data_IF_113648291918
#
_entry.id   IF_113648291918
#
_cell.length_a   1.000
_cell.length_b   1.000
_cell.length_c   1.000
_cell.angle_alpha   90.00
_cell.angle_beta   90.00
_cell.angle_gamma   90.00
#
_symmetry.space_group_name_H-M   'P 1'
#
loop_
_entity.id
_entity.type
_entity.pdbx_description
1 polymer ?
#
# COMPACT_ATOMS: atom_id res chain seq x y z
N UNK A 1 5.61 34.67 17.80
CA UNK A 1 6.66 34.46 17.33
C UNK A 1 6.46 33.11 17.20
N UNK A 2 5.89 32.54 15.74
CA UNK A 2 5.66 31.29 15.20
C UNK A 2 7.10 30.49 15.22
N UNK A 3 7.18 29.58 16.01
CA UNK A 3 8.61 28.65 16.23
C UNK A 3 8.73 27.85 15.00
N UNK A 4 9.98 27.92 14.87
CA UNK A 4 10.47 26.55 13.93
C UNK A 4 10.15 25.14 13.96
N UNK A 5 10.45 24.24 12.88
CA UNK A 5 9.75 22.83 13.20
C UNK A 5 11.12 22.29 13.93
N UNK A 6 12.61 22.61 13.54
CA UNK A 6 13.50 22.14 14.52
C UNK A 6 13.53 22.61 16.18
N UNK A 7 12.57 24.09 16.21
CA UNK A 7 12.70 24.19 17.62
C UNK A 7 11.51 23.45 18.27
N UNK A 8 10.50 23.24 17.76
CA UNK A 8 9.91 22.27 18.07
C UNK A 8 9.74 20.42 18.68
N UNK A 9 10.74 20.70 17.41
CA UNK A 9 11.40 18.79 17.24
C UNK A 9 12.41 18.78 18.90
N UNK A 10 12.74 20.06 19.54
CA UNK A 10 13.82 19.96 20.77
C UNK A 10 12.83 20.02 22.03
N UNK A 11 11.77 20.01 21.21
CA UNK A 11 10.77 19.71 23.02
C UNK A 11 10.29 18.39 23.35
N UNK A 12 9.88 18.48 24.50
CA UNK A 12 9.16 17.06 25.39
C UNK A 12 8.55 16.89 24.28
N UNK A 13 8.53 15.07 24.02
CA UNK A 13 7.74 14.56 22.88
C UNK A 13 5.76 14.74 23.36
N UNK A 14 5.55 15.19 24.66
CA UNK A 14 4.17 15.37 24.91
C UNK A 14 3.43 16.73 24.73
N UNK A 15 4.74 17.92 24.49
CA UNK A 15 4.16 19.19 23.83
C UNK A 15 4.30 19.49 22.94
N UNK A 16 4.67 18.50 21.84
CA UNK A 16 4.60 18.74 19.95
C UNK A 16 3.46 19.34 19.73
N UNK A 17 2.34 17.94 20.28
CA UNK A 17 1.51 17.61 19.10
C UNK A 17 0.89 19.09 19.14
N UNK A 18 0.20 19.93 19.61
CA UNK A 18 -0.22 21.07 19.24
C UNK A 18 0.37 22.17 18.61
N UNK A 19 1.72 22.15 18.75
CA UNK A 19 2.64 22.83 18.18
C UNK A 19 2.83 22.19 16.43
N UNK A 20 2.81 21.21 16.10
CA UNK A 20 3.28 20.51 14.83
C UNK A 20 1.95 20.47 14.33
N UNK A 21 0.97 20.58 14.74
CA UNK A 21 -0.88 21.17 14.25
C UNK A 21 -0.39 22.51 13.46
N UNK A 22 -0.14 23.24 14.10
CA UNK A 22 -0.23 24.62 13.85
C UNK A 22 1.19 25.01 12.76
N UNK A 23 2.28 24.30 12.77
CA UNK A 23 2.98 23.87 11.87
C UNK A 23 2.64 23.48 10.70
N UNK A 24 1.93 22.05 10.09
CA UNK A 24 1.05 21.19 9.13
C UNK A 24 0.27 21.94 8.38
N UNK A 25 -0.47 23.20 9.56
CA UNK A 25 -1.56 24.19 9.22
C UNK A 25 -1.00 25.14 8.00
N UNK A 26 0.31 25.67 8.47
CA UNK A 26 1.44 26.96 7.63
C UNK A 26 1.60 26.41 6.41
N UNK A 27 1.24 24.80 6.36
CA UNK A 27 1.94 24.36 5.16
C UNK A 27 3.59 23.37 5.25
N UNK A 28 3.74 23.47 6.55
CA UNK A 28 5.61 22.93 6.87
C UNK A 28 5.22 21.47 6.82
N UNK A 29 6.44 20.52 5.87
CA UNK A 29 5.66 19.48 4.99
C UNK A 29 6.57 18.51 5.99
N UNK A 30 7.80 18.70 6.78
CA UNK A 30 8.46 18.03 7.77
C UNK A 30 7.21 17.71 9.28
N UNK A 31 6.35 18.81 9.67
CA UNK A 31 5.42 18.96 10.29
C UNK A 31 4.48 17.80 10.07
N UNK A 32 3.58 18.31 9.01
CA UNK A 32 2.76 17.33 8.45
C UNK A 32 3.01 15.90 8.17
N UNK A 33 4.41 15.46 8.24
CA UNK A 33 4.78 14.29 8.73
C UNK A 33 4.75 14.12 9.95
N UNK A 34 5.32 14.41 10.61
CA UNK A 34 5.55 14.31 12.35
C UNK A 34 4.18 14.11 13.18
N UNK A 35 3.34 15.17 12.88
CA UNK A 35 1.80 15.10 13.06
C UNK A 35 1.37 13.96 13.00
N UNK A 36 1.26 13.30 11.95
CA UNK A 36 0.15 12.40 11.28
C UNK A 36 1.08 11.27 12.29
N UNK A 37 2.58 11.24 11.93
CA UNK A 37 3.17 10.00 12.49
C UNK A 37 2.84 9.82 14.21
N UNK A 38 2.63 11.09 14.89
CA UNK A 38 1.83 11.18 16.37
C UNK A 38 0.48 10.45 16.44
N UNK A 39 -0.46 11.19 15.63
CA UNK A 39 -1.45 10.32 15.62
C UNK A 39 -1.55 9.10 15.32
N UNK A 40 -0.84 8.37 14.15
CA UNK A 40 -0.95 6.78 13.81
C UNK A 40 -0.35 6.19 14.85
N UNK A 41 0.54 6.39 15.87
CA UNK A 41 1.57 5.87 16.85
C UNK A 41 -0.10 6.63 18.31
N UNK A 42 -1.19 6.96 18.36
CA UNK A 42 -1.83 7.08 19.46
C UNK A 42 -1.21 8.10 20.66
N UNK A 43 0.01 8.48 19.63
CA UNK A 43 0.48 9.81 21.05
C UNK A 43 0.20 10.86 21.12
N UNK A 44 -0.36 11.37 19.90
CA UNK A 44 -1.22 12.49 20.35
C UNK A 44 -3.16 12.76 19.37
N UNK A 45 -3.75 12.94 20.44
CA UNK A 45 -5.21 12.98 20.16
C UNK A 45 -5.89 14.35 19.37
N UNK A 46 -5.10 15.24 19.49
CA UNK A 46 -5.85 16.35 18.87
C UNK A 46 -6.64 17.52 20.41
N UNK A 47 -6.17 18.71 20.54
CA UNK A 47 -6.59 19.45 21.43
C UNK A 47 -7.98 19.85 21.11
N UNK A 48 -8.63 19.50 22.55
CA UNK A 48 -10.49 19.66 22.35
C UNK A 48 -10.94 20.80 22.44
N UNK A 49 -11.42 21.66 20.88
CA UNK A 49 -12.05 23.28 21.24
C UNK A 49 -13.32 23.49 22.10
N UNK A 50 -13.11 24.52 22.74
CA UNK A 50 -14.60 24.91 23.51
C UNK A 50 -15.75 24.13 23.09
N UNK A 51 -16.27 23.55 23.68
CA UNK A 51 -18.04 23.46 23.17
C UNK A 51 -17.70 21.51 22.44
N UNK A 52 -16.62 21.01 21.93
CA UNK A 52 -15.99 20.00 21.10
C UNK A 52 -15.59 19.15 22.12
N UNK A 53 -16.38 17.91 22.18
CA UNK A 53 -16.20 16.39 23.07
C UNK A 53 -14.52 16.25 22.53
N UNK A 54 -13.94 15.44 23.30
CA UNK A 54 -13.02 14.81 23.13
C UNK A 54 -12.91 14.02 22.21
N UNK A 55 -13.95 12.99 21.72
CA UNK A 55 -13.64 12.03 20.40
C UNK A 55 -14.75 12.74 19.35
N UNK A 56 -14.67 13.89 19.23
CA UNK A 56 -15.07 14.87 18.10
C UNK A 56 -13.40 15.51 17.64
N UNK A 57 -12.56 15.93 19.13
CA UNK A 57 -11.61 16.00 18.29
C UNK A 57 -10.70 15.02 18.35
N UNK A 58 -10.65 13.95 18.57
CA UNK A 58 -9.99 12.45 18.02
C UNK A 58 -10.27 12.56 16.52
N UNK A 59 -11.75 12.15 15.88
CA UNK A 59 -11.94 12.05 15.06
C UNK A 59 -11.22 13.02 13.71
N UNK A 60 -11.44 14.60 14.55
CA UNK A 60 -11.09 15.40 13.82
C UNK A 60 -9.28 15.29 13.56
N UNK A 61 -8.88 15.17 14.57
CA UNK A 61 -7.09 15.15 14.80
C UNK A 61 -6.51 14.19 13.29
N UNK A 62 -7.56 12.76 13.35
CA UNK A 62 -7.29 11.78 12.87
C UNK A 62 -7.18 11.95 11.46
N UNK A 63 -8.60 12.72 10.84
CA UNK A 63 -8.94 13.30 9.66
C UNK A 63 -7.76 14.14 8.94
N UNK A 64 -6.86 15.20 10.22
CA UNK A 64 -6.23 15.72 9.58
C UNK A 64 -4.79 15.82 9.56
N UNK A 65 -4.32 14.77 9.78
CA UNK A 65 -3.65 13.65 9.55
C UNK A 65 -3.16 13.52 8.49
N UNK A 66 -4.31 12.73 7.89
CA UNK A 66 -4.68 12.66 6.56
C UNK A 66 -4.14 13.43 5.48
N UNK A 67 -4.85 14.49 5.88
CA UNK A 67 -5.51 16.15 5.19
C UNK A 67 -3.65 16.57 4.85
N UNK A 68 -3.12 16.91 5.70
CA UNK A 68 -1.81 16.87 6.07
C UNK A 68 -0.55 16.12 5.48
N UNK A 69 -0.75 15.26 5.36
CA UNK A 69 0.24 14.13 4.20
C UNK A 69 0.07 14.55 3.15
N UNK A 70 -1.25 14.58 2.81
CA UNK A 70 -1.70 14.66 1.39
C UNK A 70 -1.32 15.74 0.67
N UNK A 71 -1.81 16.91 1.22
CA UNK A 71 -0.76 18.50 1.19
C UNK A 71 0.53 18.69 1.09
N UNK A 72 0.93 18.15 2.06
CA UNK A 72 2.91 17.55 1.92
C UNK A 72 3.04 16.97 0.79
N UNK A 73 2.66 16.05 0.45
CA UNK A 73 2.59 15.12 -0.62
C UNK A 73 2.42 15.64 -1.93
N UNK A 74 1.47 16.62 -1.75
CA UNK A 74 1.02 17.77 -3.63
C UNK A 74 2.21 18.60 -3.67
N UNK A 75 2.34 18.78 -2.26
CA UNK A 75 3.92 19.42 -2.57
C UNK A 75 5.21 18.89 -2.93
N UNK A 76 5.04 17.83 -3.19
CA UNK A 76 6.44 16.77 -3.48
C UNK A 76 7.52 16.02 -2.24
N UNK A 77 6.51 16.02 -1.28
CA UNK A 77 7.05 15.47 0.44
C UNK A 77 7.44 14.32 -0.18
N UNK A 78 8.63 13.48 -0.64
CA UNK A 78 8.27 11.90 -0.62
C UNK A 78 8.31 11.58 0.30
N UNK A 79 8.69 11.55 1.68
CA UNK A 79 8.31 10.51 2.84
C UNK A 79 6.71 11.24 3.68
N UNK A 80 5.94 12.29 3.73
CA UNK A 80 4.81 12.52 3.11
C UNK A 80 3.63 11.45 1.89
N UNK A 81 4.38 11.35 0.92
CA UNK A 81 3.98 10.38 -0.31
C UNK A 81 3.54 8.90 0.50
N UNK A 82 4.89 8.13 0.93
CA UNK A 82 5.35 7.12 1.30
C UNK A 82 4.46 6.55 2.49
N UNK A 83 4.27 7.39 4.01
CA UNK A 83 3.33 7.03 4.65
C UNK A 83 1.69 7.68 4.31
N UNK A 84 1.59 8.72 3.64
CA UNK A 84 0.31 8.83 3.61
C UNK A 84 -0.21 7.85 2.59
N UNK A 85 0.39 6.92 1.51
CA UNK A 85 -0.18 6.14 0.30
C UNK A 85 -0.45 4.81 1.66
N UNK A 86 0.47 4.12 2.14
CA UNK A 86 0.95 3.38 3.33
C UNK A 86 -0.64 3.27 4.63
N UNK A 87 -0.67 4.43 4.85
CA UNK A 87 -1.40 4.56 6.12
C UNK A 87 -3.28 4.44 5.93
N UNK A 88 -2.95 4.93 4.06
CA UNK A 88 -4.78 4.96 3.45
C UNK A 88 -5.06 4.00 2.95
N UNK A 89 -3.65 3.02 2.46
CA UNK A 89 -4.00 1.09 2.04
C UNK A 89 -4.05 0.62 2.80
N UNK A 90 -3.26 0.16 4.11
CA UNK A 90 -3.26 -0.80 4.86
C UNK A 90 -4.50 -0.22 6.09
N UNK A 91 -5.08 1.42 5.56
CA UNK A 91 -5.45 1.67 7.63
C UNK A 91 -4.21 1.35 8.58
N UNK A 92 -4.52 2.23 9.44
CA UNK A 92 -3.77 2.14 10.96
C UNK A 92 -4.62 2.04 12.04
N UNK A 93 -4.20 1.10 12.69
CA UNK A 93 -4.58 0.47 14.27
C UNK A 93 -3.93 0.70 15.30
N UNK A 94 -4.35 1.14 16.64
CA UNK A 94 -3.66 1.17 17.71
C UNK A 94 -4.27 0.12 18.62
N UNK A 95 -3.68 0.03 19.64
CA UNK A 95 -4.01 -0.81 20.89
C UNK A 95 -5.86 -1.16 20.74
N UNK A 96 -6.38 -2.10 21.06
CA UNK A 96 -7.83 -2.71 21.19
C UNK A 96 -8.15 -2.33 19.78
N UNK A 97 -7.67 -2.99 18.34
CA UNK A 97 -7.89 -2.48 17.23
C UNK A 97 -8.74 -1.01 17.05
N UNK A 98 -8.70 0.19 18.14
CA UNK A 98 -8.48 1.59 17.42
C UNK A 98 -8.27 1.49 16.48
N UNK A 99 -9.50 2.08 15.42
CA UNK A 99 -8.89 3.08 14.00
C UNK A 99 -8.55 4.28 14.12
N UNK A 100 -6.98 4.46 13.55
CA UNK A 100 -6.61 5.76 13.74
C UNK A 100 -6.78 6.14 12.34
N UNK A 101 -6.27 5.26 11.43
CA UNK A 101 -6.26 6.05 9.72
C UNK A 101 -7.34 4.35 9.34
N UNK A 102 -8.34 4.90 8.87
CA UNK A 102 -9.40 3.96 8.04
C UNK A 102 -8.78 3.83 6.46
N UNK A 103 -9.03 2.69 6.23
CA UNK A 103 -8.49 2.63 5.03
C UNK A 103 -9.61 3.10 3.63
N UNK A 104 -8.66 3.46 2.61
CA UNK A 104 -9.63 4.52 1.69
C UNK A 104 -8.42 4.57 0.79
N UNK A 105 -8.87 3.50 -0.71
CA UNK A 105 -8.74 3.21 -2.08
C UNK A 105 -8.44 4.28 -2.90
N UNK A 106 -9.05 5.01 -2.83
CA UNK A 106 -9.67 6.89 -3.12
C UNK A 106 -8.48 7.09 -2.94
N UNK A 107 -8.05 7.42 -1.25
CA UNK A 107 -6.82 8.33 -1.29
C UNK A 107 -5.82 7.76 -1.60
N UNK A 108 -5.51 6.57 -1.10
CA UNK A 108 -4.48 5.52 -1.85
C UNK A 108 -3.67 6.09 -3.14
N UNK A 109 -5.20 6.31 -4.11
CA UNK A 109 -4.90 6.41 -5.89
C UNK A 109 -4.32 7.54 -5.92
N UNK A 110 -4.87 8.91 -5.29
CA UNK A 110 -4.33 9.92 -5.01
C UNK A 110 -2.51 10.14 -4.95
N UNK A 111 -2.44 9.42 -3.70
CA UNK A 111 -0.73 9.44 -3.41
C UNK A 111 0.11 8.64 -4.22
N UNK A 112 -0.60 7.50 -4.65
CA UNK A 112 0.12 6.47 -5.73
C UNK A 112 0.51 7.62 -6.88
N UNK A 113 -0.60 7.99 -7.05
CA UNK A 113 -0.38 8.88 -8.39
C UNK A 113 0.83 10.18 -8.61
N UNK A 114 0.29 10.62 -7.58
CA UNK A 114 1.55 11.27 -6.90
C UNK A 114 3.01 10.98 -6.84
N UNK A 115 3.34 9.81 -6.19
CA UNK A 115 4.47 8.99 -6.11
C UNK A 115 4.74 8.94 -7.69
N UNK A 116 4.48 8.26 -8.48
CA UNK A 116 4.28 7.81 -9.56
C UNK A 116 4.90 9.27 -10.67
N UNK A 117 4.66 10.11 -10.73
CA UNK A 117 4.23 11.31 -11.28
C UNK A 117 6.22 12.01 -10.40
N UNK A 118 6.66 11.38 -9.51
CA UNK A 118 7.45 11.69 -9.33
C UNK A 118 9.01 10.60 -9.96
N UNK A 119 8.61 9.94 -10.81
CA UNK A 119 9.28 9.05 -11.44
C UNK A 119 10.33 8.36 -10.42
N UNK A 120 9.43 7.52 -9.59
CA UNK A 120 10.24 6.24 -8.48
C UNK A 120 11.61 5.55 -9.28
N UNK A 121 12.25 4.61 -8.15
CA UNK A 121 12.90 3.82 -9.01
C UNK A 121 12.23 2.63 -9.42
N UNK A 122 12.62 2.02 -10.04
CA UNK A 122 11.96 0.63 -10.28
C UNK A 122 11.20 0.04 -9.63
N UNK A 123 11.63 -0.63 -8.52
CA UNK A 123 11.03 -1.14 -7.56
C UNK A 123 9.60 -0.89 -6.90
N UNK A 124 10.11 0.77 -6.48
CA UNK A 124 9.11 1.40 -5.88
C UNK A 124 8.00 1.54 -6.18
N UNK A 125 8.00 2.18 -8.12
CA UNK A 125 7.67 2.20 -9.17
C UNK A 125 6.62 0.86 -9.32
N UNK A 126 7.31 -0.40 -8.99
CA UNK A 126 6.45 -1.50 -9.41
C UNK A 126 5.43 -1.15 -8.17
N UNK A 127 5.95 -1.59 -6.98
CA UNK A 127 5.06 -1.24 -6.25
C UNK A 127 4.08 -0.29 -6.25
N UNK A 128 3.29 0.75 -6.44
CA UNK A 128 3.01 2.21 -6.65
C UNK A 128 1.90 1.47 -7.80
N UNK A 129 2.39 1.04 -9.19
CA UNK A 129 1.66 0.29 -9.65
C UNK A 129 0.50 -0.84 -9.23
N UNK A 130 1.46 -1.94 -9.04
CA UNK A 130 1.10 -2.76 -8.36
C UNK A 130 -0.21 -2.49 -7.44
N UNK A 131 0.02 -1.32 -6.40
CA UNK A 131 -0.76 -1.26 -5.38
C UNK A 131 -2.42 -0.70 -6.14
N UNK A 132 -2.08 0.45 -6.95
CA UNK A 132 -3.16 1.01 -7.64
C UNK A 132 -3.60 0.29 -8.37
N UNK A 133 -3.38 -1.06 -9.30
CA UNK A 133 -3.96 -1.67 -9.50
C UNK A 133 -5.24 -2.60 -8.72
N UNK A 134 -4.63 -2.60 -7.37
CA UNK A 134 -5.31 -3.55 -6.37
C UNK A 134 -6.11 -2.64 -5.77
N UNK A 135 -5.95 -0.84 -5.91
CA UNK A 135 -6.84 -0.06 -5.54
C UNK A 135 -8.18 0.07 -6.03
N UNK A 136 -8.28 0.02 -7.72
CA UNK A 136 -9.37 -0.25 -8.19
C UNK A 136 -9.98 -1.47 -8.47
N UNK A 137 -9.66 -2.63 -8.33
CA UNK A 137 -10.03 -3.99 -7.86
C UNK A 137 -10.85 -3.84 -7.02
N UNK A 138 -10.09 -3.48 -5.94
CA UNK A 138 -10.72 -3.37 -4.71
C UNK A 138 -12.44 -2.00 -4.07
N UNK A 139 -11.84 -1.15 -5.19
CA UNK A 139 -13.24 0.01 -4.71
C UNK A 139 -14.07 0.02 -5.35
N UNK A 140 -14.03 -0.64 -6.66
CA UNK A 140 -15.06 -0.81 -7.88
C UNK A 140 -16.33 -1.87 -7.73
N UNK A 141 -17.53 -1.79 -7.70
CA UNK A 141 -18.58 -2.43 -7.66
C UNK A 141 -17.97 -3.22 -9.51
N UNK A 142 -17.96 -2.88 -10.29
CA UNK A 142 -17.45 -3.09 -11.62
C UNK A 142 -15.65 -2.89 -11.53
N UNK A 143 -15.20 -3.33 -11.93
CA UNK A 143 -13.80 -3.45 -12.07
C UNK A 143 -13.28 -2.93 -13.37
N UNK A 144 -12.47 -1.84 -13.27
CA UNK A 144 -12.26 -1.19 -14.47
C UNK A 144 -10.78 -2.24 -15.43
N UNK A 145 -10.93 -3.41 -15.21
CA UNK A 145 -9.93 -4.22 -15.82
C UNK A 145 -8.87 -4.09 -16.68
N UNK A 146 -9.45 -3.15 -17.93
CA UNK A 146 -7.94 -2.86 -18.75
C UNK A 146 -7.08 -2.10 -18.10
N UNK A 147 -7.78 -1.30 -17.29
CA UNK A 147 -6.96 -0.46 -16.21
C UNK A 147 -5.80 -1.34 -15.40
N UNK A 148 -6.87 -1.81 -14.95
CA UNK A 148 -6.31 -2.92 -13.27
C UNK A 148 -5.07 -3.75 -14.68
N UNK A 149 -5.43 -4.41 -15.38
CA UNK A 149 -4.34 -5.01 -16.25
C UNK A 149 -3.42 -4.46 -16.61
N UNK A 150 -3.39 -3.29 -17.69
CA UNK A 150 -2.30 -2.38 -17.63
C UNK A 150 -1.42 -2.20 -16.48
N UNK A 151 -1.79 -1.57 -15.58
CA UNK A 151 -1.13 -1.40 -14.19
C UNK A 151 -0.12 -2.15 -13.87
N UNK A 152 -0.75 -3.28 -14.01
CA UNK A 152 0.06 -4.67 -13.31
C UNK A 152 1.44 -5.52 -15.02
N UNK A 153 0.78 -5.12 -15.95
CA UNK A 153 1.47 -5.59 -16.99
C UNK A 153 3.15 -4.86 -16.55
N UNK A 154 2.68 -3.48 -16.46
CA UNK A 154 3.91 -2.31 -16.45
C UNK A 154 4.72 -2.91 -15.31
N UNK A 155 3.91 -2.83 -13.74
CA UNK A 155 4.52 -3.31 -12.46
C UNK A 155 5.33 -5.30 -12.79
N UNK A 156 4.77 -5.86 -13.59
CA UNK A 156 5.41 -7.55 -13.85
C UNK A 156 6.51 -6.82 -15.02
N UNK A 157 6.27 -5.87 -15.86
CA UNK A 157 7.61 -5.71 -16.23
C UNK A 157 8.83 -5.18 -15.77
N UNK A 158 8.35 -4.69 -14.48
CA UNK A 158 9.73 -4.17 -13.71
C UNK A 158 10.24 -5.11 -13.14
N UNK A 159 9.60 -5.95 -12.38
CA UNK A 159 10.59 -7.26 -11.84
C UNK A 159 10.32 -7.44 -10.29
N UNK A 160 10.85 -7.78 -9.60
CA UNK A 160 11.16 -7.54 -8.11
C UNK A 160 9.85 -8.37 -7.35
N UNK A 161 9.64 -8.29 -6.59
CA UNK A 161 8.79 -8.65 -5.53
C UNK A 161 7.47 -8.24 -5.77
N UNK A 162 7.24 -7.22 -6.28
CA UNK A 162 5.45 -6.58 -6.28
C UNK A 162 5.40 -6.76 -8.33
N UNK A 163 6.93 -6.86 -9.39
CA UNK A 163 6.36 -7.23 -10.16
C UNK A 163 6.11 -8.84 -10.58
N UNK A 164 6.41 -9.46 -9.31
CA UNK A 164 5.98 -11.13 -9.37
C UNK A 164 4.83 -11.09 -8.81
N UNK A 165 4.68 -10.01 -7.84
CA UNK A 165 3.01 -10.32 -7.31
C UNK A 165 2.15 -9.92 -8.46
N UNK A 166 2.12 -8.72 -8.91
CA UNK A 166 1.33 -8.32 -10.41
C UNK A 166 1.58 -9.40 -11.48
N UNK A 167 2.33 -10.29 -12.03
CA UNK A 167 2.34 -11.16 -12.57
C UNK A 167 1.69 -12.38 -12.05
N UNK A 168 1.51 -12.78 -10.94
CA UNK A 168 0.66 -13.85 -10.37
C UNK A 168 -0.62 -13.61 -10.16
N UNK A 169 -1.07 -11.59 -10.03
CA UNK A 169 -2.58 -11.50 -10.35
C UNK A 169 -3.09 -11.77 -11.40
N UNK A 170 -2.54 -10.67 -12.74
CA UNK A 170 -2.83 -11.48 -14.09
C UNK A 170 -2.71 -12.51 -14.67
N UNK A 171 -2.07 -13.84 -14.11
CA UNK A 171 -1.51 -15.31 -14.44
C UNK A 171 -3.54 -15.78 -14.16
N UNK A 172 -3.48 -15.26 -12.39
CA UNK A 172 -4.76 -15.94 -11.95
C UNK A 172 -5.61 -15.40 -12.88
N UNK A 173 -6.07 -13.91 -13.36
CA UNK A 173 -7.12 -13.10 -13.88
C UNK A 173 -7.28 -14.15 -14.74
N UNK A 174 -6.45 -13.80 -15.90
CA UNK A 174 -6.53 -15.02 -17.18
C UNK A 174 -7.11 -16.15 -17.04
N UNK A 175 -6.36 -17.10 -16.09
CA UNK A 175 -6.83 -17.94 -15.31
C UNK A 175 -8.64 -18.07 -15.00
N UNK A 176 -9.24 -17.44 -14.27
CA UNK A 176 -10.51 -17.26 -13.61
C UNK A 176 -11.28 -17.43 -15.52
N UNK A 177 -11.10 -16.29 -16.12
CA UNK A 177 -11.49 -16.20 -17.16
C UNK A 177 -11.57 -17.34 -18.34
N UNK A 178 -10.87 -17.85 -17.83
CA UNK A 178 -10.68 -19.22 -19.12
C UNK A 178 -9.93 -19.46 -20.33
N UNK A 179 -8.79 -18.01 -20.13
CA UNK A 179 -7.97 -17.77 -20.90
C UNK A 179 -6.42 -18.36 -20.81
N UNK A 180 -6.21 -19.43 -20.85
CA UNK A 180 -5.56 -20.44 -19.98
C UNK A 180 -4.04 -20.48 -20.43
N UNK A 181 -3.54 -20.38 -22.28
CA UNK A 181 -2.81 -19.92 -23.03
C UNK A 181 -1.88 -18.47 -22.38
N UNK A 182 -2.93 -17.58 -22.57
CA UNK A 182 -2.81 -16.01 -21.45
C UNK A 182 -2.26 -16.54 -20.13
N UNK A 183 -3.03 -17.19 -19.63
CA UNK A 183 -2.10 -17.17 -18.08
C UNK A 183 -1.09 -17.80 -17.63
N UNK A 184 -0.44 -18.84 -18.72
CA UNK A 184 1.06 -19.71 -18.62
C UNK A 184 1.56 -18.72 -18.68
N UNK A 185 1.85 -17.47 -19.08
CA UNK A 185 3.75 -17.27 -19.31
C UNK A 185 3.42 -15.93 -17.93
N UNK A 186 2.27 -15.83 -17.49
CA UNK A 186 2.17 -15.01 -16.17
C UNK A 186 2.56 -15.30 -15.14
N UNK A 187 1.73 -16.73 -14.84
CA UNK A 187 2.39 -17.67 -13.78
C UNK A 187 3.56 -18.15 -13.51
N UNK A 188 4.29 -18.13 -14.85
CA UNK A 188 5.59 -18.67 -15.02
C UNK A 188 6.04 -17.84 -14.60
N UNK A 189 6.05 -16.63 -14.77
CA UNK A 189 6.94 -15.43 -13.94
C UNK A 189 7.29 -15.49 -12.72
N UNK A 190 5.91 -15.82 -12.31
CA UNK A 190 5.86 -15.62 -10.60
C UNK A 190 6.23 -16.95 -9.87
N UNK A 191 6.09 -18.23 -10.40
CA UNK A 191 6.17 -19.51 -9.76
C UNK A 191 7.10 -19.88 -9.23
N UNK A 192 7.99 -19.83 -9.06
CA UNK A 192 9.24 -20.04 -8.27
C UNK A 192 8.86 -18.84 -6.55
N UNK A 193 8.30 -18.44 -6.56
CA UNK A 193 7.91 -17.20 -5.45
C UNK A 193 6.25 -16.73 -5.22
N UNK A 194 6.04 -17.68 -5.51
CA UNK A 194 4.00 -16.93 -5.59
C UNK A 194 3.59 -19.00 -5.09
N UNK A 195 3.06 -19.28 -4.05
CA UNK A 195 2.14 -20.44 -4.28
C UNK A 195 1.35 -20.24 -4.91
N UNK A 196 0.42 -19.14 -5.23
CA UNK A 196 -0.53 -18.76 -5.74
C UNK A 196 -0.32 -19.17 -7.55
N UNK A 197 0.65 -18.47 -7.78
CA UNK A 197 1.00 -18.80 -9.51
C UNK A 197 1.35 -20.52 -9.66
N UNK A 198 1.82 -20.95 -8.84
CA UNK A 198 2.70 -22.45 -9.01
C UNK A 198 1.59 -23.68 -8.75
N UNK A 199 0.36 -23.20 -7.98
CA UNK A 199 -0.73 -23.36 -8.18
C UNK A 199 -1.46 -23.57 -9.16
N UNK A 200 -1.84 -22.17 -9.49
CA UNK A 200 -2.81 -21.88 -11.01
C UNK A 200 -2.39 -23.19 -11.85
N UNK A 201 -0.47 -22.87 -12.13
CA UNK A 201 -0.12 -23.73 -13.27
C UNK A 201 -0.25 -25.21 -12.87
N UNK A 202 -0.12 -25.76 -11.66
CA UNK A 202 -0.81 -26.80 -11.68
C UNK A 202 -2.08 -27.78 -12.23
N UNK A 203 -2.89 -26.27 -11.49
CA UNK A 203 -4.49 -26.80 -12.24
C UNK A 203 -4.23 -26.83 -13.57
N UNK A 204 -3.95 -26.11 -14.41
CA UNK A 204 -3.97 -25.81 -15.84
C UNK A 204 -3.06 -27.07 -16.80
N UNK A 205 -2.17 -27.62 -16.17
CA UNK A 205 -1.03 -28.87 -16.78
C UNK A 205 -1.96 -29.50 -16.24
N UNK A 206 -3.03 -29.74 -15.26
CA UNK A 206 -3.64 -31.06 -14.87
C UNK A 206 -4.77 -31.18 -15.91
N UNK A 207 -5.39 -29.98 -15.99
CA UNK A 207 -6.87 -30.51 -16.84
C UNK A 207 -6.90 -29.86 -18.19
N UNK A 208 -6.12 -28.84 -18.25
CA UNK A 208 -5.85 -28.22 -19.77
C UNK A 208 -4.80 -28.64 -20.68
N UNK A 209 -3.69 -28.32 -20.14
CA UNK A 209 -2.55 -28.73 -21.40
C UNK A 209 -2.09 -31.11 -20.78
N UNK A 210 -2.63 -31.35 -19.95
CA UNK A 210 -2.84 -32.62 -19.60
C UNK A 210 -1.15 -33.24 -19.39
N UNK A 211 -0.10 -32.19 -19.27
CA UNK A 211 1.05 -31.96 -18.91
C UNK A 211 1.48 -32.92 -17.91
N UNK A 212 1.96 -34.01 -17.37
CA UNK A 212 2.44 -34.72 -16.58
C UNK A 212 3.65 -34.14 -15.50
N UNK A 213 4.47 -33.77 -16.64
CA UNK A 213 5.99 -33.42 -15.94
C UNK A 213 5.68 -31.78 -16.02
N UNK A 214 4.95 -30.91 -16.51
CA UNK A 214 5.33 -29.77 -16.20
C UNK A 214 3.95 -29.74 -14.63
N UNK A 215 2.79 -30.74 -14.38
CA UNK A 215 2.02 -30.55 -13.47
C UNK A 215 3.17 -31.03 -12.04
N UNK A 216 3.96 -32.00 -12.18
CA UNK A 216 4.73 -32.48 -11.30
C UNK A 216 6.09 -31.44 -11.00
N UNK A 217 6.64 -30.53 -11.61
CA UNK A 217 7.42 -29.38 -11.31
C UNK A 217 6.70 -28.59 -10.83
N UNK A 218 5.26 -28.22 -11.33
CA UNK A 218 4.69 -26.97 -10.39
C UNK A 218 4.37 -27.71 -9.11
N UNK A 219 4.04 -29.20 -9.04
CA UNK A 219 3.60 -29.78 -7.13
C UNK A 219 5.02 -29.54 -6.76
N UNK A 220 6.20 -29.77 -7.07
CA UNK A 220 7.87 -29.79 -6.26
C UNK A 220 7.79 -28.46 -6.10
N UNK A 221 7.32 -27.31 -6.61
CA UNK A 221 7.63 -25.74 -6.50
C UNK A 221 6.71 -25.88 -5.20
N UNK A 222 5.40 -25.94 -5.43
CA UNK A 222 4.71 -25.83 -4.17
C UNK A 222 4.68 -26.16 -2.62
N UNK A 223 5.52 -27.51 -2.96
CA UNK A 223 6.05 -28.00 -1.91
C UNK A 223 7.52 -27.79 -1.42
N UNK A 224 8.32 -26.88 -1.71
CA UNK A 224 9.09 -26.16 -1.76
C UNK A 224 9.06 -24.80 -1.24
N UNK A 225 7.92 -24.42 -1.47
CA UNK A 225 7.25 -22.87 -1.03
C UNK A 225 6.86 -23.52 0.46
N UNK A 226 5.73 -24.42 0.77
CA UNK A 226 5.37 -24.67 2.31
C UNK A 226 6.48 -25.09 3.00
N UNK A 227 7.91 -25.23 2.11
CA UNK A 227 8.78 -25.68 3.68
C UNK A 227 10.09 -24.82 3.85
N UNK A 228 9.83 -23.35 2.99
CA UNK A 228 10.69 -22.30 3.78
C UNK A 228 10.27 -21.57 4.84
N UNK A 229 10.59 -21.93 5.83
CA UNK A 229 10.59 -21.03 7.09
C UNK A 229 10.37 -19.69 6.70
N UNK A 230 9.51 -18.55 7.29
CA UNK A 230 9.67 -17.21 7.42
C UNK A 230 10.19 -16.47 8.02
N UNK A 231 10.82 -15.80 7.39
CA UNK A 231 12.43 -15.28 7.64
C UNK A 231 11.88 -14.41 8.78
N UNK A 232 12.17 -14.06 10.07
CA UNK A 232 11.73 -13.51 11.32
C UNK A 232 12.20 -12.11 10.56
N UNK A 233 10.85 -10.94 10.91
CA UNK A 233 10.94 -9.80 10.69
C UNK A 233 9.73 -9.27 9.44
N UNK A 234 9.26 -10.48 8.78
CA UNK A 234 7.91 -9.94 7.85
C UNK A 234 6.66 -10.54 8.30
N UNK A 235 6.31 -9.34 9.10
CA UNK A 235 4.94 -9.17 9.73
C UNK A 235 4.30 -7.78 10.07
#
# INVERSE_FOLDING_TARGET
MEMAYSEVMALPAKERGPLLKLLAESGDNDACLEYAKLIFADKYSGTPSAGQSKDEAKAEARSEAVTYLYDAARRGHLPSIILGQDAVFLGRRGAFNKVLCKVSYTKAIEFLDLWLAQEPEPDDRALALFRKGLCLKLMNAETPWDEVKLLWEQSASLGGEHGIAAAAQLGVWHYDNGCYDEAIPWLEKAKTASMMAASHLMLIHKNHTKSEDDYKECSDICLALCSTKPKPGQT
#
